data_IF_529664367824
#
_entry.id   IF_529664367824
#
_cell.length_a   1.000
_cell.length_b   1.000
_cell.length_c   1.000
_cell.angle_alpha   90.00
_cell.angle_beta   90.00
_cell.angle_gamma   90.00
#
_symmetry.space_group_name_H-M   'P 1'
#
loop_
_entity.id
_entity.type
_entity.pdbx_description
1 polymer ?
#
# COMPACT_ATOMS: atom_id res chain seq x y z
N UNK A 1 -9.34 14.95 -15.27
CA UNK A 1 -9.67 13.98 -16.83
C UNK A 1 -8.73 12.51 -16.54
N UNK A 2 -9.66 11.78 -16.36
CA UNK A 2 -9.54 10.21 -16.17
C UNK A 2 -10.11 9.70 -17.88
N UNK A 3 -9.59 10.47 -18.47
CA UNK A 3 -9.76 9.67 -19.86
C UNK A 3 -8.81 9.20 -20.31
N UNK A 4 -9.29 7.62 -21.07
CA UNK A 4 -8.50 6.84 -22.00
C UNK A 4 -8.43 4.95 -21.54
N UNK A 5 -8.36 4.99 -20.27
CA UNK A 5 -7.61 3.90 -19.95
C UNK A 5 -8.79 2.20 -19.98
N UNK A 6 -10.16 2.92 -19.08
CA UNK A 6 -10.59 1.95 -18.77
C UNK A 6 -11.89 1.39 -19.27
N UNK A 7 -12.20 2.28 -20.51
CA UNK A 7 -13.38 2.01 -21.53
C UNK A 7 -14.02 0.72 -22.10
N UNK A 8 -12.73 -0.20 -22.36
CA UNK A 8 -12.77 -1.69 -22.55
C UNK A 8 -13.13 -2.33 -21.70
N UNK A 9 -12.69 -1.96 -20.12
CA UNK A 9 -12.90 -3.06 -19.07
C UNK A 9 -13.93 -2.89 -18.62
N UNK A 10 -14.29 -1.76 -18.96
CA UNK A 10 -15.89 -1.10 -17.92
C UNK A 10 -17.23 -1.71 -18.94
N UNK A 11 -16.74 -2.25 -20.05
CA UNK A 11 -17.88 -2.91 -21.03
C UNK A 11 -17.40 -4.33 -20.69
N UNK A 12 -16.44 -4.98 -19.95
CA UNK A 12 -16.36 -6.44 -19.79
C UNK A 12 -16.73 -6.89 -18.29
N UNK A 13 -16.13 -6.20 -17.74
CA UNK A 13 -16.87 -5.79 -16.23
C UNK A 13 -17.46 -5.33 -15.28
N UNK A 14 -18.60 -5.93 -15.24
CA UNK A 14 -19.64 -5.44 -13.82
C UNK A 14 -19.14 -4.96 -12.90
N UNK A 15 -18.01 -5.87 -12.03
CA UNK A 15 -17.71 -5.15 -10.73
C UNK A 15 -16.82 -3.74 -10.91
N UNK A 16 -15.82 -3.33 -12.07
CA UNK A 16 -14.93 -2.23 -12.32
C UNK A 16 -16.55 -1.25 -13.12
N UNK A 17 -17.17 -1.49 -14.02
CA UNK A 17 -18.66 -0.77 -14.40
C UNK A 17 -19.03 0.16 -12.90
N UNK A 18 -19.67 -0.94 -11.80
CA UNK A 18 -19.92 -0.14 -11.12
C UNK A 18 -19.59 0.47 -10.38
N UNK A 19 -18.09 0.46 -9.73
CA UNK A 19 -17.08 1.38 -9.11
C UNK A 19 -16.95 2.74 -10.10
N UNK A 20 -16.70 2.65 -11.42
CA UNK A 20 -17.27 3.82 -12.25
C UNK A 20 -17.97 4.77 -11.99
N UNK A 21 -19.21 3.78 -11.98
CA UNK A 21 -20.50 4.76 -12.40
C UNK A 21 -20.91 5.03 -10.46
N UNK A 22 -20.47 4.92 -9.40
CA UNK A 22 -20.06 5.58 -8.32
C UNK A 22 -19.46 6.82 -8.55
N UNK A 23 -18.19 6.67 -8.79
CA UNK A 23 -16.79 7.64 -9.57
C UNK A 23 -17.46 8.37 -10.05
N UNK A 24 -18.35 8.53 -11.36
CA UNK A 24 -18.85 9.24 -12.51
C UNK A 24 -19.83 10.30 -11.42
N UNK A 25 -21.18 9.20 -10.57
CA UNK A 25 -21.77 9.99 -9.98
C UNK A 25 -21.43 10.98 -8.50
N UNK A 26 -20.46 10.44 -7.64
CA UNK A 26 -19.57 11.99 -7.34
C UNK A 26 -19.32 13.11 -7.88
N UNK A 27 -18.77 12.91 -9.06
CA UNK A 27 -17.99 13.93 -9.84
C UNK A 27 -19.18 15.32 -10.07
N UNK A 28 -20.39 14.04 -10.68
CA UNK A 28 -21.76 14.83 -11.13
C UNK A 28 -22.20 15.89 -9.70
N UNK A 29 -22.54 15.07 -8.45
CA UNK A 29 -22.88 15.58 -7.31
C UNK A 29 -21.95 17.30 -6.64
N UNK A 30 -20.62 16.55 -7.53
CA UNK A 30 -19.79 17.33 -6.46
C UNK A 30 -18.77 16.71 -5.43
N UNK A 31 -17.77 16.98 -5.41
CA UNK A 31 -17.04 16.49 -4.88
C UNK A 31 -16.81 17.10 -2.89
N UNK A 32 -17.36 16.60 -2.15
CA UNK A 32 -18.04 17.05 -0.97
C UNK A 32 -17.06 17.49 0.36
N UNK A 33 -15.72 16.05 -0.07
CA UNK A 33 -14.64 16.13 1.11
C UNK A 33 -13.39 15.90 0.62
N UNK A 34 -12.49 16.96 0.47
CA UNK A 34 -11.03 17.37 0.03
C UNK A 34 -10.65 16.27 0.51
N UNK A 35 -10.62 16.26 1.51
CA UNK A 35 -9.46 15.75 2.33
C UNK A 35 -9.37 14.09 2.09
N UNK A 36 -8.15 13.42 1.45
CA UNK A 36 -7.68 12.12 1.40
C UNK A 36 -6.69 12.00 1.65
N UNK A 37 -7.16 10.46 2.58
CA UNK A 37 -5.84 9.35 3.12
C UNK A 37 -5.68 8.31 2.31
N UNK A 38 -4.84 8.02 1.62
CA UNK A 38 -4.22 6.41 1.14
C UNK A 38 -2.89 5.93 1.63
N UNK A 39 -3.57 4.72 1.94
CA UNK A 39 -2.62 3.72 2.90
C UNK A 39 -2.16 2.94 2.06
N UNK A 40 -1.43 2.66 1.14
CA UNK A 40 -0.91 2.37 -0.30
C UNK A 40 0.65 1.81 0.19
N UNK A 41 0.33 0.63 -0.74
CA UNK A 41 1.47 -0.34 -0.45
C UNK A 41 1.95 -0.63 -2.29
N UNK A 42 3.08 -0.76 -2.24
CA UNK A 42 4.14 -0.92 -3.70
C UNK A 42 5.10 -1.98 -3.49
N UNK A 43 4.41 -3.17 -4.27
CA UNK A 43 5.47 -4.64 -4.73
C UNK A 43 6.49 -4.91 -5.46
N UNK A 44 7.44 -4.99 -5.16
CA UNK A 44 8.77 -5.26 -6.01
C UNK A 44 9.08 -6.66 -5.80
N UNK A 45 9.70 -6.99 -7.14
CA UNK A 45 10.70 -8.18 -7.19
C UNK A 45 11.76 -7.96 -7.62
N UNK A 46 12.96 -8.57 -7.90
CA UNK A 46 13.77 -8.93 -8.61
C UNK A 46 13.68 -9.53 -10.11
N UNK A 47 13.81 -8.74 -10.97
CA UNK A 47 14.85 -9.63 -11.86
C UNK A 47 15.73 -9.64 -12.72
N UNK A 48 16.21 -10.55 -12.75
CA UNK A 48 17.65 -10.94 -13.46
C UNK A 48 17.49 -10.52 -14.72
N UNK A 49 18.52 -9.50 -15.12
CA UNK A 49 18.74 -9.03 -16.69
C UNK A 49 19.49 -10.33 -17.30
N UNK A 50 20.16 -9.83 -18.97
CA UNK A 50 20.44 -10.73 -19.58
C UNK A 50 21.86 -11.01 -18.93
N UNK A 51 22.24 -9.88 -18.35
CA UNK A 51 23.96 -9.91 -17.91
C UNK A 51 24.19 -10.46 -16.70
N UNK A 52 23.05 -10.91 -15.99
CA UNK A 52 23.04 -11.47 -14.61
C UNK A 52 23.19 -10.13 -13.30
N UNK A 53 22.37 -9.47 -13.88
CA UNK A 53 22.84 -7.81 -13.27
C UNK A 53 21.05 -8.04 -12.73
N UNK A 54 20.85 -7.26 -11.44
CA UNK A 54 19.39 -7.74 -10.81
C UNK A 54 18.80 -6.34 -10.75
N UNK A 55 17.94 -6.12 -10.95
CA UNK A 55 17.11 -5.08 -11.05
C UNK A 55 15.65 -4.76 -10.67
N UNK A 56 15.41 -4.53 -9.88
CA UNK A 56 14.13 -3.79 -8.83
C UNK A 56 12.97 -3.83 -9.95
N UNK A 57 12.29 -4.67 -9.78
CA UNK A 57 10.73 -4.45 -10.87
C UNK A 57 9.13 -3.85 -9.98
N UNK A 58 8.70 -2.90 -10.33
CA UNK A 58 7.48 -3.19 -9.07
C UNK A 58 6.33 -3.97 -10.04
N UNK A 59 5.72 -4.55 -9.50
CA UNK A 59 5.10 -5.71 -9.84
C UNK A 59 3.63 -5.50 -9.19
N UNK A 60 3.15 -4.84 -8.59
CA UNK A 60 1.56 -4.90 -8.24
C UNK A 60 1.64 -3.15 -7.35
N UNK A 61 0.64 -2.26 -7.16
CA UNK A 61 0.21 -0.92 -6.19
C UNK A 61 -1.10 -1.52 -5.63
N UNK A 62 -1.40 -1.62 -4.07
CA UNK A 62 -1.95 -1.83 -3.47
C UNK A 62 -2.39 -0.33 -3.12
N UNK A 63 -3.79 0.08 -3.30
CA UNK A 63 -4.50 1.34 -3.02
C UNK A 63 -5.58 1.08 -2.05
N UNK A 64 -6.16 0.25 -2.20
CA UNK A 64 -7.53 -0.48 -0.88
C UNK A 64 -6.95 -1.89 -0.30
N UNK A 65 -7.07 -1.72 0.96
CA UNK A 65 -7.69 -3.03 1.92
C UNK A 65 -5.86 -3.13 2.21
N UNK A 66 -4.69 -2.51 2.01
CA UNK A 66 -2.92 -2.85 1.79
C UNK A 66 -2.81 -3.91 2.99
N UNK A 67 -2.91 -5.15 3.21
CA UNK A 67 -2.59 -6.07 4.37
C UNK A 67 -1.51 -6.01 5.01
N UNK A 68 -0.81 -6.57 6.14
CA UNK A 68 -0.08 -6.92 7.04
C UNK A 68 0.71 -5.89 7.23
N UNK A 69 0.42 -4.01 7.56
CA UNK A 69 0.67 -2.96 8.05
C UNK A 69 1.00 -3.11 9.55
N UNK A 70 0.35 -3.66 10.62
CA UNK A 70 0.23 -3.98 11.56
C UNK A 70 1.36 -5.57 12.06
N UNK A 71 0.84 -6.72 11.33
CA UNK A 71 1.85 -7.71 11.48
C UNK A 71 3.27 -7.76 10.85
N UNK A 72 3.36 -7.13 10.34
CA UNK A 72 5.34 -6.77 9.85
C UNK A 72 6.17 -5.82 10.46
N UNK A 73 5.23 -5.04 11.39
CA UNK A 73 6.25 -4.60 12.59
C UNK A 73 6.29 -5.27 13.79
N UNK A 74 6.20 -6.72 13.61
CA UNK A 74 6.45 -7.60 14.46
C UNK A 74 6.86 -8.48 13.87
N UNK A 75 7.52 -8.74 12.64
CA UNK A 75 8.48 -9.79 11.72
C UNK A 75 9.82 -9.78 11.90
N UNK A 76 10.29 -8.52 11.84
CA UNK A 76 12.05 -8.37 12.51
C UNK A 76 12.32 -9.06 13.85
N UNK A 77 11.29 -9.14 14.99
CA UNK A 77 11.76 -9.22 16.07
C UNK A 77 11.61 -10.82 15.53
N UNK A 78 10.67 -11.40 15.11
CA UNK A 78 10.58 -13.06 15.57
C UNK A 78 11.44 -13.80 14.91
N UNK A 79 12.33 -13.23 13.50
CA UNK A 79 13.39 -13.38 12.67
C UNK A 79 15.03 -13.15 13.70
N UNK A 80 14.99 -12.03 14.06
CA UNK A 80 15.58 -11.77 14.86
C UNK A 80 15.88 -12.75 16.22
N UNK A 81 15.41 -13.47 16.48
CA UNK A 81 14.92 -13.94 18.03
C UNK A 81 15.12 -15.76 17.30
N UNK A 82 14.49 -16.22 15.65
CA UNK A 82 14.81 -17.34 15.42
C UNK A 82 16.39 -17.60 15.34
N UNK A 83 17.23 -16.05 14.50
CA UNK A 83 18.76 -16.34 14.49
C UNK A 83 19.29 -16.18 15.45
N UNK A 84 18.97 -15.89 16.38
CA UNK A 84 19.84 -15.66 17.74
C UNK A 84 19.60 -17.73 18.54
N UNK A 85 18.42 -17.89 18.52
CA UNK A 85 18.46 -19.45 18.91
C UNK A 85 19.09 -20.17 18.20
N UNK A 86 19.69 -20.23 16.82
CA UNK A 86 20.66 -20.30 15.79
C UNK A 86 21.89 -20.52 16.32
N UNK A 87 22.32 -19.09 16.99
CA UNK A 87 23.93 -18.80 17.30
C UNK A 87 24.55 -18.15 15.98
N UNK A 88 23.31 -17.42 14.95
CA UNK A 88 23.49 -16.25 13.70
C UNK A 88 22.90 -14.99 14.57
N UNK A 89 23.91 -14.63 15.64
CA UNK A 89 24.06 -13.39 16.16
C UNK A 89 24.68 -12.16 15.66
N UNK A 90 25.32 -12.58 14.28
CA UNK A 90 25.90 -11.22 13.09
C UNK A 90 24.84 -11.51 12.12
N UNK A 91 23.71 -12.24 11.68
CA UNK A 91 22.64 -12.14 10.79
C UNK A 91 21.14 -11.52 11.29
N UNK A 92 21.33 -11.69 13.11
CA UNK A 92 20.11 -10.90 13.56
C UNK A 92 20.46 -9.57 13.29
N UNK A 93 21.45 -9.02 13.91
CA UNK A 93 22.01 -7.41 13.68
C UNK A 93 22.06 -6.95 12.41
N UNK A 94 22.03 -7.99 11.00
CA UNK A 94 21.21 -7.09 10.31
C UNK A 94 19.94 -7.28 9.36
N UNK A 95 18.82 -7.59 10.89
CA UNK A 95 17.49 -6.93 10.02
C UNK A 95 17.25 -5.75 11.04
N UNK A 96 16.63 -5.36 9.53
CA UNK A 96 16.11 -3.76 9.55
C UNK A 96 15.44 -4.00 10.89
N UNK A 97 14.34 -2.63 11.40
CA UNK A 97 13.27 -2.41 12.06
C UNK A 97 12.30 -1.94 10.91
N UNK A 98 11.34 -2.67 11.68
CA UNK A 98 10.00 -2.64 10.55
C UNK A 98 8.66 -1.89 11.14
N UNK A 99 8.15 -0.78 11.04
CA UNK A 99 7.02 0.00 11.98
C UNK A 99 6.22 0.44 11.14
N UNK A 100 5.71 0.15 10.18
CA UNK A 100 4.80 0.79 9.56
C UNK A 100 3.27 1.02 9.75
N UNK A 101 3.14 -0.09 11.00
CA UNK A 101 1.92 0.46 11.82
C UNK A 101 1.68 1.09 12.43
N UNK A 102 2.96 1.73 12.99
CA UNK A 102 2.99 3.39 13.66
C UNK A 102 2.36 4.96 12.58
N UNK A 103 3.58 4.55 11.27
CA UNK A 103 2.97 5.31 10.27
C UNK A 103 1.40 5.34 9.93
N UNK A 104 1.05 4.66 9.51
CA UNK A 104 -0.25 4.09 9.25
C UNK A 104 -1.42 4.88 10.38
N UNK A 105 -0.75 4.19 11.98
CA UNK A 105 -1.93 4.78 13.06
C UNK A 105 -1.68 6.69 12.67
N UNK A 106 -0.93 6.92 12.68
CA UNK A 106 -0.60 8.30 12.82
C UNK A 106 -1.35 9.08 11.47
N UNK A 107 -1.31 8.45 10.15
CA UNK A 107 -1.98 9.12 9.14
C UNK A 107 -3.11 8.88 9.11
N UNK A 108 -3.87 7.48 9.90
CA UNK A 108 -5.56 7.43 10.02
C UNK A 108 -5.68 9.09 11.48
N UNK A 109 -5.09 8.89 12.35
CA UNK A 109 -5.39 9.83 13.32
C UNK A 109 -5.56 11.26 12.73
N UNK A 110 -4.41 11.62 11.76
CA UNK A 110 -3.79 12.97 11.16
C UNK A 110 -5.43 13.16 10.66
N UNK A 111 -5.79 12.21 9.58
CA UNK A 111 -7.13 12.70 8.50
C UNK A 111 -8.22 13.21 9.56
N UNK A 112 -8.19 12.10 10.71
CA UNK A 112 -9.34 12.27 11.79
C UNK A 112 -9.29 13.59 12.28
N UNK A 113 -8.65 14.54 12.72
CA UNK A 113 -8.04 15.86 12.69
C UNK A 113 -8.42 16.72 11.77
N UNK A 114 -7.79 16.31 10.63
CA UNK A 114 -8.15 17.14 9.16
C UNK A 114 -9.63 17.28 9.00
N UNK A 115 -10.31 15.95 9.08
CA UNK A 115 -11.67 15.94 8.96
C UNK A 115 -12.58 17.04 9.73
N UNK A 116 -12.10 16.70 11.28
CA UNK A 116 -12.64 17.85 11.64
C UNK A 116 -12.58 19.25 11.79
N UNK A 117 -11.54 19.64 11.52
CA UNK A 117 -10.74 20.96 11.07
C UNK A 117 -11.08 21.54 10.04
N UNK A 118 -11.99 20.59 8.75
CA UNK A 118 -12.53 21.11 7.50
C UNK A 118 -13.94 22.25 7.83
N UNK A 119 -13.76 23.13 7.85
CA UNK A 119 -15.31 23.91 7.81
C UNK A 119 -15.55 24.39 6.61
#
# INVERSE_FOLDING_TARGET
KCSVSSSSTIKRDTFTAKLFDIYKQVLKEGIAQTVFLGLNRSDYMFQSNADGSPALKQIEINTISASFGGLASRTPDVHRHVLNVLNKTTEATKILSNNPRRGLALGIAKAWELYGSAK
#
